data_IF_309708730460
#
_entry.id   IF_309708730460
#
_cell.length_a   1.000
_cell.length_b   1.000
_cell.length_c   1.000
_cell.angle_alpha   90.00
_cell.angle_beta   90.00
_cell.angle_gamma   90.00
#
_symmetry.space_group_name_H-M   'P 1'
#
loop_
_entity.id
_entity.type
_entity.pdbx_description
1 polymer ?
#
# COMPACT_ATOMS: atom_id res chain seq x y z
N UNK A 1 16.89 8.66 2.11
CA UNK A 1 15.76 8.85 2.47
C UNK A 1 15.58 8.93 3.93
N UNK A 2 15.07 9.33 5.14
CA UNK A 2 15.14 9.61 6.75
C UNK A 2 14.71 7.87 7.00
N UNK A 3 15.74 7.59 7.93
CA UNK A 3 15.59 6.47 8.40
C UNK A 3 14.91 5.72 9.10
N UNK A 4 13.69 6.97 9.34
CA UNK A 4 12.32 7.01 10.36
C UNK A 4 11.33 6.26 9.04
N UNK A 5 11.37 6.60 7.91
CA UNK A 5 10.89 6.32 7.15
C UNK A 5 11.04 5.29 6.51
N UNK A 6 11.80 5.28 6.29
CA UNK A 6 12.94 3.41 5.93
C UNK A 6 12.41 2.43 6.87
N UNK A 7 12.57 2.71 8.17
CA UNK A 7 12.04 1.76 9.15
C UNK A 7 10.75 1.81 9.46
N UNK A 8 9.84 2.65 9.07
CA UNK A 8 8.76 2.99 8.84
C UNK A 8 8.02 1.50 7.95
N UNK A 9 8.41 1.99 6.78
CA UNK A 9 8.04 1.06 5.57
C UNK A 9 8.70 -0.50 5.61
N UNK A 10 9.60 -0.74 6.14
CA UNK A 10 10.10 -1.54 6.50
C UNK A 10 9.40 -2.86 7.22
N UNK A 11 8.62 -2.04 8.74
CA UNK A 11 8.29 -2.44 9.64
C UNK A 11 6.33 -2.64 8.95
N UNK A 12 5.96 -1.79 8.65
CA UNK A 12 4.62 -2.34 7.37
C UNK A 12 5.09 -3.41 6.48
N UNK A 13 5.75 -3.51 5.39
CA UNK A 13 6.48 -4.85 4.41
C UNK A 13 6.35 -5.91 5.75
N UNK A 14 6.47 -5.96 7.06
CA UNK A 14 6.79 -7.35 7.95
C UNK A 14 5.36 -7.44 8.70
N UNK A 15 4.88 -6.83 8.26
CA UNK A 15 3.56 -6.37 9.67
C UNK A 15 2.68 -7.57 9.57
N UNK A 16 2.48 -8.08 10.61
CA UNK A 16 1.42 -9.60 10.66
C UNK A 16 0.17 -9.00 10.16
N UNK A 17 -0.07 -7.93 10.18
CA UNK A 17 -1.40 -7.38 9.99
C UNK A 17 -1.62 -7.31 8.69
N UNK A 18 -0.75 -8.04 8.00
CA UNK A 18 -1.27 -8.57 6.79
C UNK A 18 -1.94 -9.54 6.42
N UNK A 19 -3.23 -9.06 6.31
CA UNK A 19 -4.53 -10.14 6.80
C UNK A 19 -4.82 -11.01 5.84
N UNK A 20 -4.06 -11.66 4.62
CA UNK A 20 -4.36 -12.36 3.46
C UNK A 20 -2.83 -12.64 3.36
N UNK A 21 -2.12 -12.24 3.92
CA UNK A 21 -0.58 -12.91 3.40
C UNK A 21 -0.11 -12.39 2.12
N UNK A 22 -0.45 -11.11 1.99
CA UNK A 22 -0.11 -10.39 0.23
C UNK A 22 1.46 -10.37 0.69
N UNK A 23 2.15 -10.43 -0.69
CA UNK A 23 3.05 -10.07 -1.18
C UNK A 23 3.38 -7.61 -1.12
N UNK A 24 4.23 -7.92 -0.26
CA UNK A 24 4.11 -6.24 -0.31
C UNK A 24 5.37 -5.50 -0.62
N UNK A 25 5.69 -4.89 -1.80
CA UNK A 25 6.85 -3.97 -2.25
C UNK A 25 6.80 -2.78 -1.93
N UNK A 26 7.79 -2.52 -1.68
CA UNK A 26 8.12 -1.27 -1.52
C UNK A 26 9.67 -0.50 -2.69
N UNK A 27 9.20 0.33 -3.46
CA UNK A 27 10.44 1.15 -4.03
C UNK A 27 10.45 2.61 -4.17
N UNK A 28 12.00 3.02 -3.96
CA UNK A 28 11.95 4.87 -4.09
C UNK A 28 12.56 5.22 -4.60
N UNK A 29 12.39 6.45 -5.17
CA UNK A 29 14.03 6.78 -6.24
C UNK A 29 13.40 8.63 -5.68
N UNK A 30 14.30 9.66 -5.82
CA UNK A 30 14.65 10.91 -5.91
C UNK A 30 13.10 11.38 -6.62
N UNK A 31 13.02 12.46 -6.11
CA UNK A 31 11.80 13.07 -6.63
C UNK A 31 12.24 14.18 -7.63
N UNK A 32 11.64 14.03 -9.25
CA UNK A 32 12.14 15.04 -10.18
C UNK A 32 11.99 16.78 -9.91
N UNK A 33 10.71 16.93 -8.68
CA UNK A 33 10.88 17.95 -9.02
C UNK A 33 11.63 18.90 -7.65
N UNK A 34 11.67 18.27 -6.66
CA UNK A 34 12.73 18.67 -5.66
C UNK A 34 13.29 18.30 -4.97
N UNK A 35 15.30 18.60 -4.55
CA UNK A 35 16.02 18.08 -4.21
C UNK A 35 15.59 17.31 -2.39
N UNK A 36 16.14 16.53 -2.21
CA UNK A 36 16.07 15.79 -1.08
C UNK A 36 14.35 15.12 -0.91
N UNK A 37 13.49 15.42 -2.12
CA UNK A 37 12.23 14.63 -2.11
C UNK A 37 12.42 13.14 -2.29
N UNK A 38 11.79 12.09 -2.02
CA UNK A 38 11.61 10.82 -2.53
C UNK A 38 9.88 10.69 -3.05
N UNK A 39 10.45 9.59 -4.31
CA UNK A 39 8.73 9.21 -4.28
C UNK A 39 8.64 7.72 -3.88
N UNK A 40 7.69 7.41 -3.12
CA UNK A 40 7.90 6.09 -2.83
C UNK A 40 6.41 5.61 -3.42
N UNK A 41 7.10 4.11 -3.81
CA UNK A 41 6.15 3.19 -5.02
C UNK A 41 5.72 1.80 -3.83
N UNK A 42 4.33 2.25 -3.60
CA UNK A 42 3.95 0.91 -2.51
C UNK A 42 2.97 0.22 -3.41
N UNK A 43 3.16 -1.54 -3.07
CA UNK A 43 2.31 -2.63 -4.09
C UNK A 43 2.17 -3.15 -3.31
N UNK A 44 0.61 -3.32 -3.44
CA UNK A 44 0.48 -4.63 -2.54
C UNK A 44 -0.06 -6.35 -3.70
N UNK A 45 0.12 -6.84 -3.49
CA UNK A 45 -0.29 -7.88 -4.65
C UNK A 45 -0.53 -9.38 -3.79
N UNK A 46 -2.10 -10.13 -3.83
CA UNK A 46 -2.16 -11.45 -3.70
C UNK A 46 -2.69 -12.42 -4.92
N UNK A 47 -2.73 -13.75 -5.18
CA UNK A 47 -3.30 -14.58 -5.89
C UNK A 47 -4.27 -15.35 -5.03
N UNK A 48 -5.25 -15.35 -5.06
CA UNK A 48 -6.54 -16.07 -4.65
C UNK A 48 -7.57 -16.32 -5.55
N UNK A 49 -8.04 -17.72 -6.21
CA UNK A 49 -8.56 -18.64 -6.59
C UNK A 49 -8.63 -18.13 -8.36
N UNK A 50 -6.72 -18.49 -8.67
CA UNK A 50 -6.13 -17.79 -10.05
C UNK A 50 -6.63 -16.36 -10.06
N UNK A 51 -7.08 -15.85 -9.34
CA UNK A 51 -7.89 -14.24 -9.64
C UNK A 51 -6.40 -13.64 -9.13
N UNK A 52 -5.05 -12.83 -9.62
CA UNK A 52 -4.12 -11.82 -9.07
C UNK A 52 -4.88 -10.30 -8.89
N UNK A 53 -4.71 -10.06 -7.83
CA UNK A 53 -5.67 -8.60 -7.03
C UNK A 53 -4.08 -7.97 -6.71
N UNK A 54 -3.73 -6.88 -7.43
CA UNK A 54 -2.83 -5.56 -7.22
C UNK A 54 -3.33 -4.60 -6.63
N UNK A 55 -2.66 -3.84 -5.86
CA UNK A 55 -2.59 -2.15 -5.46
C UNK A 55 -1.60 -1.61 -5.78
N UNK A 56 -1.35 -0.59 -6.45
CA UNK A 56 0.07 0.39 -6.30
C UNK A 56 -0.24 1.51 -6.59
N UNK A 57 0.15 2.65 -5.41
CA UNK A 57 0.27 3.79 -5.56
C UNK A 57 1.50 4.74 -5.03
N UNK A 58 1.85 5.59 -5.45
CA UNK A 58 2.56 6.59 -5.10
C UNK A 58 2.47 7.27 -4.01
N UNK A 59 3.29 7.56 -2.83
CA UNK A 59 3.24 8.21 -1.47
C UNK A 59 4.87 9.44 -1.94
N UNK A 60 4.41 10.42 -2.21
CA UNK A 60 5.51 11.65 -2.16
C UNK A 60 5.80 12.22 -0.68
N UNK A 61 7.28 12.32 -0.69
CA UNK A 61 7.75 12.68 0.70
C UNK A 61 7.28 14.56 0.36
N UNK A 62 6.68 15.31 1.66
CA UNK A 62 6.96 16.54 1.17
C UNK A 62 8.75 17.46 1.17
N UNK A 63 8.41 18.26 0.00
CA UNK A 63 9.50 19.40 -0.20
C UNK A 63 10.36 19.77 1.00
N UNK A 64 11.96 19.04 1.19
CA UNK A 64 12.80 20.05 2.33
C UNK A 64 12.93 21.22 1.36
N UNK A 65 11.63 21.70 1.84
CA UNK A 65 11.91 22.91 1.48
C UNK A 65 13.33 24.24 1.94
N UNK A 66 13.44 25.06 1.41
CA UNK A 66 14.55 26.19 1.82
C UNK A 66 14.49 26.67 3.09
N UNK A 67 13.89 25.69 3.90
CA UNK A 67 14.07 26.01 5.60
C UNK A 67 14.90 24.99 6.08
N UNK A 68 14.56 25.28 7.18
CA UNK A 68 16.41 24.22 8.12
C UNK A 68 15.52 23.40 8.67
N UNK A 69 15.70 22.29 7.98
CA UNK A 69 15.68 20.84 8.74
C UNK A 69 14.85 20.40 9.98
N UNK A 70 13.88 21.60 10.61
CA UNK A 70 13.17 21.45 12.05
C UNK A 70 11.70 21.22 12.20
N UNK A 71 11.12 21.76 11.25
CA UNK A 71 9.38 21.52 11.38
C UNK A 71 8.82 20.56 11.28
N UNK A 72 9.28 19.57 10.08
CA UNK A 72 7.74 18.79 9.52
C UNK A 72 8.32 17.36 9.31
N UNK A 73 9.55 16.67 9.39
CA UNK A 73 9.60 15.43 9.61
C UNK A 73 8.40 14.27 10.09
N UNK A 74 8.21 15.27 11.04
CA UNK A 74 6.92 14.40 11.92
C UNK A 74 5.79 14.27 11.26
N UNK A 75 5.20 15.39 10.33
CA UNK A 75 4.40 15.10 9.06
C UNK A 75 4.59 13.92 8.04
N UNK A 76 5.96 13.90 7.76
CA UNK A 76 5.72 12.84 6.57
C UNK A 76 5.68 11.57 7.22
N UNK A 77 6.05 11.22 8.10
CA UNK A 77 5.89 10.12 9.33
C UNK A 77 4.62 9.93 9.18
N UNK A 78 3.68 10.71 9.91
CA UNK A 78 2.41 10.66 10.39
C UNK A 78 1.21 10.70 9.00
N UNK A 79 1.91 11.35 7.62
CA UNK A 79 1.46 10.58 6.44
C UNK A 79 1.35 9.30 5.70
N UNK A 80 2.99 9.43 5.88
CA UNK A 80 3.27 7.42 5.48
C UNK A 80 2.01 6.87 6.42
N UNK A 81 2.07 6.59 7.77
CA UNK A 81 0.93 6.01 8.20
C UNK A 81 -0.01 6.39 8.20
N UNK A 82 -0.47 6.99 8.16
CA UNK A 82 -1.90 7.43 7.69
C UNK A 82 -2.02 6.62 5.95
N UNK A 83 -1.12 7.33 5.23
CA UNK A 83 -1.12 6.41 3.90
C UNK A 83 -1.25 4.98 3.84
N UNK A 84 -0.39 4.38 4.57
CA UNK A 84 -0.03 2.89 4.63
C UNK A 84 -1.63 2.39 5.38
N UNK A 85 -2.33 2.69 6.16
CA UNK A 85 -3.36 2.26 6.90
C UNK A 85 -4.38 2.24 5.67
N UNK A 86 -4.53 3.48 4.91
CA UNK A 86 -5.38 3.74 3.92
C UNK A 86 -5.39 2.73 3.07
N UNK A 87 -4.49 2.48 2.71
CA UNK A 87 -3.71 1.59 1.12
C UNK A 87 -4.09 0.35 1.70
N UNK A 88 -3.82 -0.24 3.12
CA UNK A 88 -4.65 -1.32 3.37
C UNK A 88 -5.42 -2.00 3.37
N UNK A 89 -6.38 -0.91 4.11
CA UNK A 89 -8.00 -0.56 4.01
C UNK A 89 -8.30 -0.82 2.38
N UNK A 90 -8.46 -0.19 1.75
CA UNK A 90 -8.75 0.00 0.40
C UNK A 90 -8.15 -1.82 -0.30
N UNK A 91 -6.70 -2.16 -0.44
CA UNK A 91 -6.69 -3.77 -0.85
C UNK A 91 -7.51 -4.38 -0.31
N UNK A 92 -7.87 -4.41 0.83
CA UNK A 92 -8.38 -5.52 1.73
C UNK A 92 -9.98 -5.44 1.56
N UNK A 93 -10.66 -4.56 1.30
CA UNK A 93 -11.84 -4.08 0.21
C UNK A 93 -12.28 -4.73 -0.76
N UNK A 94 -10.96 -4.54 -1.97
CA UNK A 94 -10.88 -5.28 -3.34
C UNK A 94 -10.63 -6.75 -3.08
N UNK A 95 -9.81 -6.69 -1.82
CA UNK A 95 -9.82 -8.30 -2.08
C UNK A 95 -11.36 -9.15 -1.56
N UNK A 96 -11.55 -8.68 -0.60
CA UNK A 96 -13.01 -9.03 -0.51
C UNK A 96 -14.23 -9.07 -1.15
N UNK A 97 -14.34 -8.21 -2.00
CA UNK A 97 -15.21 -7.45 -3.10
C UNK A 97 -15.07 -8.74 -4.56
N UNK A 98 -14.12 -8.98 -4.71
CA UNK A 98 -13.26 -9.99 -5.76
C UNK A 98 -14.13 -11.76 -4.60
N UNK A 99 -13.56 -12.17 -3.89
CA UNK A 99 -14.08 -12.91 -3.49
C UNK A 99 -15.38 -13.52 -3.53
N UNK A 100 -16.17 -12.37 -2.61
CA UNK A 100 -17.49 -12.54 -2.56
C UNK A 100 -18.19 -12.92 -4.14
N UNK A 101 -17.79 -11.85 -5.14
CA UNK A 101 -17.88 -11.78 -6.55
C UNK A 101 -17.76 -13.17 -6.76
N UNK A 102 -16.84 -14.24 -6.83
CA UNK A 102 -16.43 -15.43 -7.12
C UNK A 102 -17.32 -16.34 -6.24
N UNK A 103 -17.60 -15.96 -4.92
CA UNK A 103 -19.05 -17.10 -4.73
C UNK A 103 -20.46 -16.82 -5.30
N UNK A 104 -20.37 -15.68 -5.35
CA UNK A 104 -21.59 -15.64 -6.52
C UNK A 104 -21.92 -16.16 -7.42
N UNK A 105 -20.80 -16.03 -8.19
CA UNK A 105 -20.85 -16.99 -9.43
C UNK A 105 -20.64 -18.37 -9.44
N UNK A 106 -20.50 -18.63 -8.07
CA UNK A 106 -20.34 -20.42 -7.77
C UNK A 106 -22.03 -20.76 -7.48
N UNK A 107 -22.46 -20.05 -6.61
CA UNK A 107 -23.97 -20.25 -6.60
C UNK A 107 -24.85 -20.17 -7.48
N UNK A 108 -24.49 -19.24 -8.66
CA UNK A 108 -25.54 -19.12 -9.46
C UNK A 108 -25.08 -20.52 -10.75
N UNK A 109 -23.72 -20.66 -10.45
CA UNK A 109 -23.49 -21.73 -11.34
C UNK A 109 -24.36 -23.60 -10.88
N UNK A 110 -24.05 -23.22 -9.64
CA UNK A 110 -24.83 -24.21 -9.42
C UNK A 110 -26.03 -24.38 -9.08
N UNK A 111 -27.21 -23.67 -9.60
CA UNK A 111 -28.58 -23.56 -9.84
C UNK A 111 -29.37 -23.57 -11.36
N UNK A 112 -28.17 -23.69 -12.19
CA UNK A 112 -28.31 -23.99 -13.77
C UNK A 112 -28.48 -25.15 -14.03
N UNK A 113 -27.29 -25.84 -12.97
CA UNK A 113 -27.49 -27.55 -13.59
C UNK A 113 -28.85 -28.77 -12.69
N UNK A 114 -29.83 -27.57 -12.42
CA UNK A 114 -31.47 -28.45 -11.56
C UNK A 114 -31.84 -28.30 -12.70
#
# INVERSE_FOLDING_TARGET
MDQELLHLLSNWKKSEENYFGALRNVRYCHSFIAEGEYIVSIESVITVNKQTISLKRPFFTFAQSDRPYILNKKGDIYNLKQFLKSFDEDFNKEVQARLNDGFDDLEDSAFLEL
#
